data_IF_735163180339
#
_entry.id   IF_735163180339
#
_cell.length_a   1.000
_cell.length_b   1.000
_cell.length_c   1.000
_cell.angle_alpha   90.00
_cell.angle_beta   90.00
_cell.angle_gamma   90.00
#
_symmetry.space_group_name_H-M   'P 1'
#
loop_
_entity.id
_entity.type
_entity.pdbx_description
1 polymer ?
#
# COMPACT_ATOMS: atom_id res chain seq x y z
N UNK A 1 1.36 -0.97 -5.20
CA UNK A 1 1.74 -0.19 -4.54
C UNK A 1 3.25 -0.32 -3.62
N UNK A 2 4.79 -0.16 -3.90
CA UNK A 2 5.73 -0.77 -3.12
C UNK A 2 5.76 0.35 -1.27
N UNK A 3 5.66 -0.07 -0.74
CA UNK A 3 5.81 0.17 0.70
C UNK A 3 6.20 1.30 1.06
N UNK A 4 7.86 1.18 0.25
CA UNK A 4 9.00 2.35 0.36
C UNK A 4 8.19 4.16 -0.36
N UNK A 5 7.26 3.67 -1.71
CA UNK A 5 6.66 5.02 -2.04
C UNK A 5 5.97 5.82 -0.90
N UNK A 6 5.15 5.06 -0.52
CA UNK A 6 4.03 5.07 0.23
C UNK A 6 4.77 5.88 1.66
N UNK A 7 5.95 5.23 2.19
CA UNK A 7 6.51 5.83 3.30
C UNK A 7 7.50 7.37 2.72
N UNK A 8 7.91 7.44 1.44
CA UNK A 8 8.19 8.25 1.12
C UNK A 8 7.66 9.79 1.10
N UNK A 9 6.24 9.20 0.62
CA UNK A 9 5.11 10.46 0.42
C UNK A 9 4.86 10.70 1.50
N UNK A 10 4.42 10.10 2.31
CA UNK A 10 4.07 10.53 4.43
C UNK A 10 5.37 11.14 5.14
N UNK A 11 6.58 10.74 4.55
CA UNK A 11 7.66 10.89 5.02
C UNK A 11 7.80 9.82 6.22
N UNK A 12 7.18 8.95 7.15
CA UNK A 12 7.17 8.09 7.88
C UNK A 12 6.15 7.38 8.01
N UNK A 13 6.79 6.03 9.07
CA UNK A 13 5.45 4.78 9.04
C UNK A 13 4.45 5.33 10.01
N UNK A 14 4.90 6.15 10.97
CA UNK A 14 3.65 6.81 11.69
C UNK A 14 2.84 7.58 11.52
N UNK A 15 3.31 8.51 10.20
CA UNK A 15 2.76 9.20 9.52
C UNK A 15 1.31 8.54 8.65
N UNK A 16 1.88 7.38 7.78
CA UNK A 16 1.04 6.53 6.84
C UNK A 16 -0.24 5.80 7.77
N UNK A 17 0.17 5.61 9.38
CA UNK A 17 -0.73 4.73 10.08
C UNK A 17 -1.80 5.84 10.80
N UNK A 18 -1.29 7.14 11.23
CA UNK A 18 -2.10 7.84 11.12
C UNK A 18 -3.10 8.41 10.45
N UNK A 19 -3.14 8.44 9.27
CA UNK A 19 -3.19 8.79 7.53
C UNK A 19 -4.54 8.00 7.42
N UNK A 20 -3.65 6.53 7.71
CA UNK A 20 -4.96 5.36 7.65
C UNK A 20 -5.71 4.73 9.07
N UNK A 21 -5.71 5.23 10.02
CA UNK A 21 -6.08 5.45 11.49
C UNK A 21 -6.04 4.05 12.01
N UNK A 22 -4.73 3.65 11.18
CA UNK A 22 -4.20 1.84 12.24
C UNK A 22 -3.20 2.14 12.93
N UNK A 23 -2.44 1.09 13.51
CA UNK A 23 -1.61 0.87 14.71
C UNK A 23 0.40 0.90 13.58
N UNK A 24 1.01 1.90 14.41
CA UNK A 24 2.14 1.70 13.96
C UNK A 24 2.94 0.03 12.81
N UNK A 25 2.65 -0.65 13.90
CA UNK A 25 2.79 -2.24 13.88
C UNK A 25 2.15 -2.83 12.69
N UNK A 26 0.95 -2.40 12.36
CA UNK A 26 0.10 -2.74 10.97
C UNK A 26 1.11 -2.71 9.88
N UNK A 27 1.60 -0.99 9.92
CA UNK A 27 2.31 -0.74 8.59
C UNK A 27 3.76 -1.26 8.52
N UNK A 28 4.45 -1.35 9.50
CA UNK A 28 5.78 -2.18 10.12
C UNK A 28 5.62 -3.05 9.14
N UNK A 29 4.26 -4.30 9.58
CA UNK A 29 4.16 -5.98 8.96
C UNK A 29 4.06 -5.81 7.51
N UNK A 30 3.77 -4.53 6.54
CA UNK A 30 3.40 -4.53 5.37
C UNK A 30 5.12 -5.52 4.56
N UNK A 31 4.76 -6.27 3.25
CA UNK A 31 5.61 -6.39 2.76
C UNK A 31 6.40 -5.42 1.84
N UNK A 32 7.09 -5.38 0.77
CA UNK A 32 7.09 -4.71 -0.08
C UNK A 32 6.06 -4.57 -0.73
N UNK A 33 5.63 -4.62 -0.98
CA UNK A 33 4.07 -4.29 -1.85
C UNK A 33 2.66 -4.62 -0.51
N UNK A 34 2.26 -3.20 -0.29
CA UNK A 34 1.48 -3.18 0.70
C UNK A 34 0.07 -4.05 0.06
N UNK A 35 -0.80 -4.22 0.86
CA UNK A 35 -1.81 -4.77 0.75
C UNK A 35 -2.98 -4.03 -0.46
N UNK A 36 -3.77 -4.68 -1.33
CA UNK A 36 -5.04 -4.27 -1.78
C UNK A 36 -5.68 -3.26 -1.63
N UNK A 37 -6.32 -3.66 -0.70
CA UNK A 37 -7.30 -2.81 -0.12
C UNK A 37 -6.38 -1.29 0.80
N UNK A 38 -5.02 -1.53 1.22
CA UNK A 38 -4.40 -0.42 1.58
C UNK A 38 -4.01 0.62 1.27
N UNK A 39 -3.57 -0.21 -0.56
CA UNK A 39 -3.16 0.79 -1.67
C UNK A 39 -4.44 1.47 -2.09
N UNK A 40 -5.39 1.54 -2.25
CA UNK A 40 -6.77 1.82 -2.63
C UNK A 40 -6.83 3.01 -1.59
N UNK A 41 -7.17 3.01 -0.40
CA UNK A 41 -7.36 3.68 0.80
C UNK A 41 -6.37 4.99 0.52
N UNK A 42 -5.30 4.71 0.27
CA UNK A 42 -3.83 5.59 0.19
C UNK A 42 -4.17 6.07 -1.25
N UNK A 43 -4.42 5.83 -2.15
CA UNK A 43 -4.89 6.42 -3.50
C UNK A 43 -6.02 7.60 -3.33
N UNK A 44 -7.25 6.99 -2.65
CA UNK A 44 -7.94 7.39 -2.58
C UNK A 44 -8.12 9.10 -1.69
N UNK A 45 -7.25 8.78 -0.37
CA UNK A 45 -6.29 10.25 0.38
C UNK A 45 -4.89 10.77 0.25
N UNK A 46 -4.35 10.23 -1.26
CA UNK A 46 -3.39 11.21 -2.07
C UNK A 46 -4.21 11.56 -2.64
N UNK A 47 -5.33 11.64 -3.64
CA UNK A 47 -6.22 12.47 -4.29
C UNK A 47 -5.47 12.02 -5.70
N UNK A 48 -5.13 10.33 -6.03
CA UNK A 48 -4.81 9.88 -7.18
C UNK A 48 -3.53 10.41 -7.59
N UNK A 49 -2.37 11.18 -6.41
CA UNK A 49 -1.06 11.22 -6.33
C UNK A 49 -0.31 9.80 -6.28
N UNK A 50 -0.62 8.61 -5.68
CA UNK A 50 0.18 8.02 -5.62
C UNK A 50 -1.20 6.80 -6.50
N UNK A 51 -0.77 6.57 -7.03
CA UNK A 51 -1.67 5.42 -8.36
C UNK A 51 -1.58 4.08 -7.79
N UNK A 52 -2.37 3.54 -7.47
CA UNK A 52 -2.73 1.75 -7.50
C UNK A 52 -2.09 1.21 -8.60
N UNK A 53 -1.22 0.52 -8.80
CA UNK A 53 -1.04 -0.85 -10.12
C UNK A 53 -1.41 -1.58 -9.55
N UNK A 54 -2.64 -2.55 -10.01
CA UNK A 54 -3.81 -3.35 -9.92
C UNK A 54 -2.63 -4.76 -10.42
N UNK A 55 -1.36 -4.31 -11.14
CA UNK A 55 -1.34 -5.70 -11.45
C UNK A 55 -0.19 -6.63 -10.93
N UNK A 56 0.46 -5.57 -9.67
CA UNK A 56 0.98 -5.80 -8.40
C UNK A 56 0.05 -7.00 -7.40
N UNK A 57 -1.04 -6.94 -8.15
CA UNK A 57 -1.69 -7.62 -6.88
C UNK A 57 -2.71 -8.98 -7.91
N UNK A 58 -2.20 -9.21 -9.32
CA UNK A 58 -2.92 -10.15 -9.64
C UNK A 58 -2.37 -11.12 -9.13
N UNK A 59 -2.61 -12.02 -8.76
CA UNK A 59 -2.23 -14.08 -8.74
C UNK A 59 -2.15 -14.17 -9.76
N UNK A 60 -0.72 -14.74 -10.57
CA UNK A 60 -0.59 -15.78 -10.89
C UNK A 60 -1.20 -16.86 -10.95
N UNK A 61 -2.46 -16.91 -12.02
CA UNK A 61 -2.97 -17.94 -12.08
C UNK A 61 -1.98 -19.38 -12.32
N UNK A 62 -1.95 -19.93 -11.53
CA UNK A 62 -1.30 -21.29 -11.45
C UNK A 62 -2.70 -22.20 -12.58
N UNK A 63 -2.44 -22.06 -14.26
CA UNK A 63 -3.52 -22.81 -14.83
C UNK A 63 -2.76 -23.08 -15.97
N UNK A 64 -1.28 -24.05 -15.14
CA UNK A 64 -0.83 -24.48 -16.55
C UNK A 64 -1.71 -25.90 -16.60
N UNK A 65 -2.50 -26.13 -17.61
CA UNK A 65 -3.64 -27.36 -17.39
C UNK A 65 -2.44 -28.07 -19.01
#
# INVERSE_FOLDING_TARGET
>A
MKKIDVISYFGSVGNVAKALGISHASVSGWGEVIPKGRAFEIQALTEMKLKVNPELYLKPNQTAA
#
